data_IF_716312887345
#
_entry.id   IF_716312887345
#
_cell.length_a   1.000
_cell.length_b   1.000
_cell.length_c   1.000
_cell.angle_alpha   90.00
_cell.angle_beta   90.00
_cell.angle_gamma   90.00
#
_symmetry.space_group_name_H-M   'P 1'
#
loop_
_entity.id
_entity.type
_entity.pdbx_description
1 polymer ?
#
# COMPACT_ATOMS: atom_id res chain seq x y z
N UNK A 1 -84.39 -62.12 -18.63
CA UNK A 1 -83.58 -61.87 -17.56
C UNK A 1 -82.32 -61.46 -18.63
N UNK A 2 -81.94 -60.88 -18.69
CA UNK A 2 -80.56 -59.85 -19.56
C UNK A 2 -79.64 -59.42 -18.44
N UNK A 3 -78.36 -59.95 -18.44
CA UNK A 3 -77.15 -59.77 -17.26
C UNK A 3 -76.35 -58.02 -18.34
N UNK A 4 -76.51 -57.27 -16.94
CA UNK A 4 -75.42 -56.19 -17.55
C UNK A 4 -74.26 -56.20 -17.12
N UNK A 5 -73.50 -55.83 -18.52
CA UNK A 5 -71.99 -56.25 -18.52
C UNK A 5 -71.59 -54.41 -17.97
N UNK A 6 -70.82 -54.40 -17.25
CA UNK A 6 -69.97 -53.33 -16.77
C UNK A 6 -68.79 -53.22 -17.29
N UNK A 7 -68.26 -52.40 -18.52
CA UNK A 7 -66.59 -52.27 -19.19
C UNK A 7 -66.28 -51.24 -17.84
N UNK A 8 -65.42 -51.57 -17.29
CA UNK A 8 -64.31 -50.43 -16.40
C UNK A 8 -63.70 -49.82 -17.43
N UNK A 9 -63.38 -48.27 -17.77
CA UNK A 9 -62.62 -47.54 -18.07
C UNK A 9 -61.40 -47.30 -17.04
N UNK A 10 -60.51 -48.03 -17.85
CA UNK A 10 -58.85 -47.87 -16.93
C UNK A 10 -58.35 -46.33 -17.71
N UNK A 11 -58.53 -45.50 -16.88
CA UNK A 11 -57.86 -44.30 -16.97
C UNK A 11 -56.20 -44.40 -16.94
N UNK A 12 -55.71 -44.27 -18.31
CA UNK A 12 -53.76 -44.15 -17.87
C UNK A 12 -53.55 -42.81 -17.33
N UNK A 13 -53.52 -42.64 -16.25
CA UNK A 13 -52.48 -41.01 -15.77
C UNK A 13 -51.48 -41.03 -16.28
N UNK A 14 -50.95 -40.01 -17.03
CA UNK A 14 -49.89 -39.34 -17.84
C UNK A 14 -48.89 -38.43 -16.75
N UNK A 15 -48.25 -38.95 -15.74
CA UNK A 15 -47.90 -38.40 -14.72
C UNK A 15 -46.80 -37.59 -15.20
N UNK A 16 -46.80 -36.20 -15.85
CA UNK A 16 -45.65 -35.44 -16.60
C UNK A 16 -44.60 -35.15 -15.24
N UNK A 17 -43.65 -35.85 -15.77
CA UNK A 17 -42.45 -35.50 -14.43
C UNK A 17 -41.61 -33.87 -15.56
N UNK A 18 -42.13 -33.29 -14.44
CA UNK A 18 -41.47 -31.51 -14.77
C UNK A 18 -39.98 -31.84 -14.04
N UNK A 19 -39.31 -31.86 -14.91
CA UNK A 19 -37.15 -32.08 -15.25
C UNK A 19 -36.93 -30.62 -14.62
N UNK A 20 -36.74 -30.02 -13.65
CA UNK A 20 -36.04 -28.86 -13.25
C UNK A 20 -34.98 -28.61 -14.06
N UNK A 21 -35.15 -27.74 -15.19
CA UNK A 21 -34.13 -27.00 -15.83
C UNK A 21 -33.06 -26.84 -15.23
N UNK A 22 -32.19 -26.77 -14.78
CA UNK A 22 -30.57 -26.49 -14.16
C UNK A 22 -30.41 -25.16 -14.95
N UNK A 23 -30.73 -24.16 -14.83
CA UNK A 23 -30.12 -22.62 -15.17
C UNK A 23 -28.82 -23.00 -15.12
N UNK A 24 -27.98 -22.63 -15.73
CA UNK A 24 -26.93 -22.84 -15.63
C UNK A 24 -26.31 -21.27 -15.76
N UNK A 25 -26.27 -20.96 -14.71
CA UNK A 25 -26.02 -19.42 -14.74
C UNK A 25 -24.20 -18.98 -15.06
N UNK A 26 -24.23 -19.37 -16.22
CA UNK A 26 -22.87 -18.81 -17.01
C UNK A 26 -23.06 -16.97 -15.98
N UNK A 27 -21.46 -17.33 -15.74
CA UNK A 27 -20.39 -16.20 -15.35
C UNK A 27 -20.77 -15.06 -16.35
N UNK A 28 -20.84 -13.83 -16.11
CA UNK A 28 -20.46 -12.82 -17.37
C UNK A 28 -19.11 -12.99 -17.77
N UNK A 29 -18.24 -14.09 -19.43
CA UNK A 29 -17.56 -13.89 -19.98
C UNK A 29 -17.11 -12.37 -20.00
N UNK A 30 -16.49 -11.35 -19.95
CA UNK A 30 -16.07 -10.17 -20.54
C UNK A 30 -14.72 -10.22 -21.32
N UNK A 31 -15.41 -9.66 -22.70
CA UNK A 31 -15.03 -9.85 -23.50
C UNK A 31 -12.76 -9.91 -23.88
N UNK A 32 -12.40 -10.52 -24.19
CA UNK A 32 -10.54 -9.66 -23.95
C UNK A 32 -10.33 -8.78 -24.22
N UNK A 33 -10.79 -8.21 -25.26
CA UNK A 33 -10.62 -7.42 -25.44
C UNK A 33 -10.83 -6.24 -24.43
N UNK A 34 -11.59 -5.86 -23.72
CA UNK A 34 -12.15 -5.07 -22.66
C UNK A 34 -11.67 -5.36 -21.21
N UNK A 35 -10.50 -6.27 -21.17
CA UNK A 35 -9.49 -6.45 -19.88
C UNK A 35 -8.20 -5.98 -19.89
N UNK A 36 -8.20 -5.56 -20.95
CA UNK A 36 -6.90 -4.37 -21.31
C UNK A 36 -7.26 -3.27 -21.69
N UNK A 37 -6.64 -2.01 -20.71
CA UNK A 37 -6.54 -0.67 -20.65
C UNK A 37 -5.42 -0.05 -21.52
N UNK A 38 -5.55 0.66 -22.45
CA UNK A 38 -4.59 0.64 -23.65
C UNK A 38 -4.13 2.43 -23.60
N UNK A 39 -4.98 3.04 -22.76
CA UNK A 39 -4.43 4.71 -22.36
C UNK A 39 -5.00 4.63 -20.88
N UNK A 40 -4.37 5.92 -19.56
CA UNK A 40 -4.70 6.07 -18.31
C UNK A 40 -6.18 7.02 -18.51
N UNK A 41 -7.30 6.54 -18.46
CA UNK A 41 -8.64 7.20 -18.21
C UNK A 41 -7.97 8.96 -17.59
N UNK A 42 -8.91 9.66 -17.99
CA UNK A 42 -8.91 10.94 -17.58
C UNK A 42 -9.45 11.28 -15.64
N UNK A 43 -8.48 11.76 -15.40
CA UNK A 43 -8.90 11.92 -13.95
C UNK A 43 -8.11 10.77 -12.60
N UNK A 44 -7.62 9.62 -13.58
CA UNK A 44 -6.75 8.29 -12.86
C UNK A 44 -5.87 8.93 -12.49
N UNK A 45 -5.16 8.42 -11.72
CA UNK A 45 -3.78 8.35 -10.75
C UNK A 45 -2.87 7.39 -10.56
N UNK A 46 -1.55 7.14 -11.46
CA UNK A 46 -0.71 6.10 -11.36
C UNK A 46 -0.42 6.16 -9.77
N UNK A 47 -0.29 5.14 -9.13
CA UNK A 47 -0.05 4.56 -7.86
C UNK A 47 1.62 5.16 -7.39
N UNK A 48 2.68 5.22 -8.18
CA UNK A 48 3.82 5.63 -8.19
C UNK A 48 4.04 7.14 -7.76
N UNK A 49 2.79 7.78 -7.87
CA UNK A 49 2.66 9.37 -8.30
C UNK A 49 2.37 9.58 -6.68
N UNK A 50 1.56 8.46 -5.84
CA UNK A 50 0.92 9.05 -4.52
C UNK A 50 2.89 8.77 -3.48
N UNK A 51 3.41 7.79 -4.23
CA UNK A 51 4.16 7.52 -2.89
C UNK A 51 5.25 8.61 -3.06
N UNK A 52 5.35 9.40 -1.76
CA UNK A 52 6.28 10.87 -1.46
C UNK A 52 5.52 11.66 -2.04
N UNK A 53 4.23 11.62 -2.46
CA UNK A 53 3.56 12.49 -2.61
C UNK A 53 3.11 13.43 -1.00
N UNK A 54 3.92 14.84 -1.29
CA UNK A 54 3.15 15.96 -0.37
C UNK A 54 2.13 15.97 0.18
N UNK A 55 1.56 15.74 1.10
CA UNK A 55 -0.21 15.83 1.81
C UNK A 55 0.28 17.50 2.40
N UNK A 56 -0.86 18.26 2.03
CA UNK A 56 -1.26 19.25 2.97
C UNK A 56 -2.54 19.49 3.00
N UNK A 57 -2.23 20.32 4.24
CA UNK A 57 -3.37 20.77 4.94
C UNK A 57 -4.39 21.58 4.70
N UNK A 58 -5.76 21.82 4.78
CA UNK A 58 -6.70 23.06 4.18
C UNK A 58 -5.94 24.41 4.10
N UNK A 59 -5.09 24.68 4.80
CA UNK A 59 -4.40 25.98 4.73
C UNK A 59 -3.17 26.11 3.81
N UNK A 60 -3.03 24.85 3.19
CA UNK A 60 -1.73 24.95 2.30
C UNK A 60 -0.71 24.45 3.03
N UNK A 61 -0.21 24.47 3.71
CA UNK A 61 0.43 23.99 4.70
C UNK A 61 1.21 22.26 4.39
N UNK A 62 2.39 21.82 4.03
CA UNK A 62 2.75 20.22 3.65
C UNK A 62 3.18 20.26 5.10
N UNK A 63 2.22 19.48 5.70
CA UNK A 63 1.98 18.36 6.83
C UNK A 63 2.57 17.08 6.78
N UNK A 64 3.23 16.13 5.93
CA UNK A 64 3.36 15.07 5.75
C UNK A 64 3.67 14.51 4.59
N UNK A 65 4.20 13.55 3.99
CA UNK A 65 3.92 12.77 2.78
C UNK A 65 3.28 11.26 2.15
N UNK A 66 2.79 10.68 2.02
CA UNK A 66 2.45 9.83 1.88
C UNK A 66 3.40 8.22 1.75
N UNK A 67 3.22 7.48 2.67
CA UNK A 67 4.54 6.38 2.45
C UNK A 67 4.08 5.23 2.24
N UNK A 68 2.69 4.89 2.58
CA UNK A 68 1.89 3.68 1.99
C UNK A 68 0.41 3.92 2.00
N UNK A 69 -0.18 2.79 1.36
CA UNK A 69 -1.71 2.58 0.82
C UNK A 69 -2.07 1.08 1.51
N UNK A 70 -3.08 1.01 2.20
CA UNK A 70 -3.67 -0.27 2.31
C UNK A 70 -5.28 -0.50 1.69
N UNK A 71 -5.24 -1.63 1.21
CA UNK A 71 -6.50 -2.21 0.57
C UNK A 71 -7.04 -3.01 1.31
N UNK A 72 -8.19 -3.03 1.48
CA UNK A 72 -9.25 -4.08 1.53
C UNK A 72 -9.13 -5.53 0.76
N UNK A 73 -10.06 -6.24 0.96
CA UNK A 73 -9.42 -7.60 0.53
C UNK A 73 -10.15 -7.39 -0.79
N UNK A 74 -11.39 -6.75 -1.11
CA UNK A 74 -11.99 -6.56 -2.35
C UNK A 74 -11.01 -5.60 -3.09
N UNK A 75 -9.83 -5.33 -2.93
CA UNK A 75 -8.66 -4.57 -3.68
C UNK A 75 -9.11 -3.09 -3.72
N UNK A 76 -9.96 -2.11 -2.98
CA UNK A 76 -10.17 -0.83 -2.84
C UNK A 76 -8.87 -0.20 -1.68
N UNK A 77 -8.64 0.82 -2.17
CA UNK A 77 -8.01 1.89 -0.86
C UNK A 77 -8.75 2.03 0.00
N UNK A 78 -8.29 1.82 1.47
CA UNK A 78 -8.97 1.85 2.52
C UNK A 78 -8.68 3.13 2.85
N UNK A 79 -7.07 3.44 3.29
CA UNK A 79 -6.62 4.18 4.52
C UNK A 79 -5.24 4.50 3.55
N UNK A 80 -4.51 5.26 3.90
CA UNK A 80 -3.09 6.27 3.56
C UNK A 80 -2.87 6.12 5.06
N UNK A 81 -1.08 5.94 4.89
CA UNK A 81 -0.08 6.16 5.48
C UNK A 81 0.33 7.03 5.28
N UNK A 82 0.32 7.90 6.11
CA UNK A 82 1.16 9.73 6.20
C UNK A 82 2.66 9.49 6.95
N UNK A 83 3.44 9.93 6.51
CA UNK A 83 4.54 10.21 7.29
C UNK A 83 4.25 11.68 7.73
N UNK A 84 4.95 11.63 8.89
CA UNK A 84 5.09 13.21 9.41
C UNK A 84 6.06 13.05 10.53
N UNK A 85 6.49 14.72 10.20
CA UNK A 85 7.92 15.02 10.74
C UNK A 85 8.82 14.44 10.45
N UNK A 86 9.91 14.53 11.33
CA UNK A 86 11.63 13.64 10.90
C UNK A 86 12.24 14.96 9.54
N UNK A 87 13.67 14.62 9.81
CA UNK A 87 14.41 15.21 8.44
C UNK A 87 14.58 14.27 7.65
N UNK A 88 14.71 14.19 6.40
CA UNK A 88 14.98 13.57 5.07
C UNK A 88 14.47 12.05 5.77
N UNK A 89 13.39 11.82 6.32
CA UNK A 89 13.03 10.66 6.31
C UNK A 89 13.44 9.91 7.94
N UNK A 90 14.17 10.24 8.37
CA UNK A 90 14.73 10.22 10.11
C UNK A 90 13.35 10.68 11.16
N UNK A 91 13.67 9.81 11.90
CA UNK A 91 12.78 10.00 12.91
C UNK A 91 11.06 10.35 12.42
N UNK A 92 10.45 10.14 11.37
CA UNK A 92 9.36 10.52 10.68
C UNK A 92 8.24 9.29 11.89
N UNK A 93 6.78 9.81 11.69
CA UNK A 93 5.75 8.63 12.58
C UNK A 93 4.97 8.59 11.48
N UNK A 94 4.82 7.47 11.40
CA UNK A 94 3.33 6.79 10.55
C UNK A 94 2.40 7.27 10.64
N UNK A 95 1.51 8.29 10.51
CA UNK A 95 0.19 7.80 11.45
C UNK A 95 -0.84 7.63 9.95
N UNK A 96 -1.78 6.54 10.30
CA UNK A 96 -2.85 6.24 9.02
C UNK A 96 -4.19 7.04 9.15
N UNK A 97 -4.37 7.60 7.80
CA UNK A 97 -6.02 7.91 8.05
C UNK A 97 -6.82 7.50 6.77
N UNK A 98 -8.09 7.64 7.24
CA UNK A 98 -9.31 6.97 6.17
C UNK A 98 -8.49 7.29 4.98
N UNK A 99 -8.74 6.85 3.66
CA UNK A 99 -8.35 7.36 2.40
C UNK A 99 -9.40 8.43 1.81
N UNK A 100 -10.70 8.63 2.49
CA UNK A 100 -11.75 9.25 2.10
C UNK A 100 -11.81 10.55 2.75
N UNK A 101 -10.75 10.76 3.97
CA UNK A 101 -10.72 11.64 4.32
C UNK A 101 -9.90 12.79 3.18
N UNK A 102 -9.30 12.54 2.33
CA UNK A 102 -8.27 13.46 1.29
C UNK A 102 -9.09 13.78 -0.03
N UNK A 103 -8.70 14.41 -0.65
CA UNK A 103 -9.33 15.86 -1.49
C UNK A 103 -8.03 15.55 -2.41
N UNK A 104 -8.36 15.13 -3.75
CA UNK A 104 -7.39 15.07 -4.75
C UNK A 104 -7.62 16.64 -5.68
N UNK A 105 -6.86 17.33 -5.62
CA UNK A 105 -6.77 18.86 -6.36
C UNK A 105 -6.21 18.85 -7.36
N UNK A 106 -6.52 19.70 -8.40
CA UNK A 106 -5.65 20.41 -9.38
C UNK A 106 -5.16 21.65 -8.96
N UNK A 107 -3.89 22.33 -8.71
CA UNK A 107 -3.23 23.43 -8.44
C UNK A 107 -3.74 24.48 -9.90
N UNK A 108 -3.52 25.91 -9.83
CA UNK A 108 -3.31 26.37 -10.87
C UNK A 108 -2.34 26.23 -11.64
N UNK A 109 -1.39 25.65 -11.37
CA UNK A 109 0.11 25.11 -12.25
C UNK A 109 -0.12 23.60 -13.44
N UNK A 110 -1.39 23.17 -12.40
CA UNK A 110 -1.50 21.97 -12.89
C UNK A 110 -1.16 20.81 -12.30
N UNK A 111 0.06 21.11 -10.91
CA UNK A 111 0.02 20.24 -10.44
C UNK A 111 -0.60 19.79 -9.46
N UNK A 112 -0.75 18.44 -9.12
CA UNK A 112 -1.65 17.45 -8.54
C UNK A 112 -1.69 17.77 -6.92
N UNK A 113 -2.16 18.22 -6.13
CA UNK A 113 -2.63 18.04 -4.96
C UNK A 113 -3.51 17.35 -3.87
N UNK A 114 -2.89 16.45 -3.17
CA UNK A 114 -3.39 15.65 -2.26
C UNK A 114 -3.89 17.03 -0.81
N UNK A 115 -4.76 16.98 -0.78
CA UNK A 115 -5.39 17.63 1.09
C UNK A 115 -6.06 17.12 1.98
N UNK A 116 -5.65 16.85 3.00
CA UNK A 116 -6.32 16.52 4.17
C UNK A 116 -6.74 17.56 5.29
N UNK A 117 -7.76 17.21 5.72
CA UNK A 117 -8.79 18.17 6.74
C UNK A 117 -8.31 18.22 8.32
N UNK A 118 -6.80 17.81 8.20
CA UNK A 118 -5.98 17.82 9.58
C UNK A 118 -5.17 18.90 9.33
N UNK A 119 -4.80 18.89 10.56
CA UNK A 119 -3.88 19.91 11.03
C UNK A 119 -2.26 19.27 11.21
N UNK A 120 -1.14 19.99 11.16
CA UNK A 120 -0.09 18.81 11.60
C UNK A 120 0.33 19.00 12.85
N UNK A 121 -0.62 19.75 13.85
CA UNK A 121 -0.52 19.15 15.32
C UNK A 121 -1.48 18.15 15.46
N UNK A 122 -2.88 17.97 15.04
CA UNK A 122 -3.48 16.82 14.90
C UNK A 122 -2.80 15.38 14.15
N UNK A 123 -2.17 15.30 13.71
CA UNK A 123 -0.99 14.66 12.92
C UNK A 123 0.30 13.74 13.89
N UNK A 124 0.69 15.07 14.60
CA UNK A 124 1.93 15.25 15.73
C UNK A 124 1.11 14.28 16.58
N UNK A 125 -0.55 14.64 17.07
CA UNK A 125 -1.46 13.97 18.28
C UNK A 125 -1.38 12.74 18.09
N UNK A 126 -1.76 12.07 17.00
CA UNK A 126 -2.38 11.31 16.36
C UNK A 126 -1.64 9.87 16.71
N UNK A 127 -2.12 8.67 17.05
CA UNK A 127 -1.43 7.56 17.50
C UNK A 127 -0.47 6.89 16.29
N UNK A 128 0.73 6.09 16.50
CA UNK A 128 1.56 6.11 15.55
C UNK A 128 1.39 4.56 14.80
N UNK A 129 1.21 4.62 13.84
CA UNK A 129 0.46 3.60 12.69
C UNK A 129 2.21 2.35 12.92
N UNK A 130 0.92 1.17 13.15
CA UNK A 130 2.11 0.30 13.11
C UNK A 130 1.44 -1.17 12.41
N UNK A 131 2.22 -1.18 11.26
CA UNK A 131 1.88 -2.37 9.75
C UNK A 131 2.09 -3.64 11.04
N UNK A 132 1.71 -4.82 10.43
CA UNK A 132 1.72 -5.92 10.74
C UNK A 132 2.85 -6.36 9.94
N UNK A 133 3.26 -6.18 8.69
CA UNK A 133 4.18 -6.41 7.83
C UNK A 133 5.04 -5.20 7.31
N UNK A 134 6.16 -5.42 7.47
CA UNK A 134 7.59 -4.11 6.93
C UNK A 134 6.60 -3.34 5.71
N UNK A 135 6.47 -2.45 5.64
CA UNK A 135 5.97 -1.37 4.64
C UNK A 135 7.52 -1.62 3.60
N UNK A 136 7.59 -1.10 2.39
CA UNK A 136 8.61 -0.98 1.79
C UNK A 136 9.66 0.16 2.47
N UNK A 137 9.31 1.14 2.79
CA UNK A 137 9.77 2.03 3.40
C UNK A 137 10.74 1.86 4.67
N UNK A 138 10.25 1.16 5.40
CA UNK A 138 10.42 0.52 7.02
C UNK A 138 11.66 -0.37 6.34
N UNK A 139 11.77 -0.80 5.22
CA UNK A 139 12.61 -2.14 4.60
C UNK A 139 13.43 -1.34 4.69
N UNK A 140 13.43 -0.48 3.43
CA UNK A 140 14.17 0.64 3.17
C UNK A 140 15.10 1.72 4.24
N UNK A 141 14.60 1.86 4.79
CA UNK A 141 14.92 2.90 6.48
C UNK A 141 16.03 1.72 7.32
N UNK A 142 15.55 0.57 7.48
CA UNK A 142 16.76 -0.31 8.22
C UNK A 142 17.70 -0.39 7.40
N UNK A 143 17.19 -1.02 6.12
CA UNK A 143 18.42 -1.30 5.20
C UNK A 143 19.95 0.32 5.27
N UNK A 144 19.08 1.29 4.91
CA UNK A 144 20.05 2.36 5.45
C UNK A 144 20.57 2.77 6.43
N UNK A 145 19.99 2.13 7.99
CA UNK A 145 20.41 2.27 8.92
C UNK A 145 21.86 1.43 9.28
N UNK A 146 21.37 0.24 8.73
CA UNK A 146 22.93 -1.16 8.77
C UNK A 146 23.45 -0.70 7.90
N UNK A 147 23.45 0.08 7.15
CA UNK A 147 24.83 0.76 6.07
C UNK A 147 25.22 1.79 6.76
N UNK A 148 25.03 2.49 7.43
CA UNK A 148 25.45 3.57 8.37
C UNK A 148 26.10 2.86 9.19
N UNK A 149 25.53 2.08 10.30
CA UNK A 149 26.77 1.08 11.14
C UNK A 149 27.59 0.95 10.98
N UNK A 150 27.33 0.03 9.78
CA UNK A 150 28.57 -0.97 8.91
C UNK A 150 30.17 0.41 8.16
N UNK A 151 29.30 1.37 7.86
CA UNK A 151 30.41 2.76 7.50
C UNK A 151 31.16 3.17 8.66
N UNK A 152 30.22 3.50 9.74
CA UNK A 152 30.56 4.25 11.08
C UNK A 152 32.11 2.87 11.66
N UNK A 153 31.44 1.46 11.81
CA UNK A 153 32.40 0.50 12.57
C UNK A 153 33.81 0.77 11.18
N UNK A 154 33.59 0.26 9.90
CA UNK A 154 34.88 0.64 9.52
C UNK A 154 35.60 2.14 9.21
N UNK A 155 35.00 3.48 9.41
CA UNK A 155 35.80 4.19 9.65
C UNK A 155 36.82 3.86 11.27
N UNK A 156 35.93 3.94 12.21
CA UNK A 156 36.38 3.40 13.59
C UNK A 156 37.49 2.68 13.34
N UNK A 157 37.49 1.05 12.60
CA UNK A 157 38.31 0.48 12.49
C UNK A 157 39.68 0.94 11.79
N UNK A 158 39.50 1.53 10.86
CA UNK A 158 40.54 2.43 9.85
C UNK A 158 41.62 3.55 10.94
N UNK A 159 40.99 4.01 11.72
CA UNK A 159 41.07 5.60 12.74
C UNK A 159 41.89 4.98 13.56
N UNK A 160 41.53 3.68 13.89
CA UNK A 160 42.84 2.80 15.39
C UNK A 160 43.56 2.38 15.06
N UNK A 161 43.75 2.11 13.37
CA UNK A 161 44.53 0.83 12.23
C UNK A 161 45.90 2.53 12.04
N UNK A 162 45.42 3.44 11.69
CA UNK A 162 46.09 4.83 11.78
C UNK A 162 47.22 5.37 12.58
N UNK A 163 46.39 5.00 13.76
CA UNK A 163 46.88 5.66 15.04
C UNK A 163 48.27 4.77 15.72
N UNK A 164 47.47 3.22 15.68
CA UNK A 164 48.30 2.16 15.90
C UNK A 164 50.06 2.11 15.10
N UNK A 165 50.01 2.88 13.64
CA UNK A 165 50.64 2.68 12.54
C UNK A 165 51.49 4.37 12.61
N UNK A 166 50.78 5.00 13.21
CA UNK A 166 51.66 6.39 13.47
C UNK A 166 52.29 6.17 14.87
N UNK A 167 51.94 5.61 16.35
CA UNK A 167 53.25 5.08 17.18
C UNK A 167 53.96 4.24 17.01
N UNK A 168 53.61 3.09 16.24
CA UNK A 168 54.75 2.46 15.47
C UNK A 168 56.02 3.13 14.95
N UNK A 169 55.45 4.15 13.93
CA UNK A 169 56.39 4.88 13.68
C UNK A 169 57.17 5.90 14.56
N UNK A 170 56.76 6.62 15.48
CA UNK A 170 57.13 7.00 16.32
C UNK A 170 58.12 6.16 17.33
N UNK A 171 57.39 5.69 17.81
CA UNK A 171 58.55 4.57 18.19
C UNK A 171 60.33 3.76 17.72
N UNK A 172 60.25 3.93 16.54
CA UNK A 172 60.85 3.45 15.42
C UNK A 172 62.11 4.44 15.09
N UNK A 173 60.87 5.76 15.08
CA UNK A 173 62.20 6.81 14.71
C UNK A 173 63.28 7.31 16.14
N UNK A 174 62.30 7.00 17.07
CA UNK A 174 62.97 7.61 18.42
C UNK A 174 63.99 6.39 19.09
N UNK A 175 64.19 5.45 18.13
CA UNK A 175 65.32 4.02 18.38
C UNK A 175 66.32 4.01 17.84
N UNK A 176 66.24 5.04 16.48
CA UNK A 176 67.68 5.51 15.65
C UNK A 176 68.91 6.71 16.35
N UNK A 177 70.19 5.84 16.58
CA UNK A 177 71.07 6.99 17.43
C UNK A 177 71.10 7.44 16.10
#
# INVERSE_FOLDING_TARGET
MKPRTHVAAFALALAASAIPSLVNAQAPTVPLASRFVVEQPAGQWLAHVFFGAPVQSTSGEVIGDINDLLFTPAGQISTVVLGVGGVLGLGEKNVAVSFTSLSFKVGPDGARVIVVALTKADLQAAPAFKAIEKTTYDAMRDKAAELGKKTAEKAGQLKDQVVKKVDEMKTDAAKKP
#
